data_IF_621853697420
#
_entry.id   IF_621853697420
#
_cell.length_a   1.000
_cell.length_b   1.000
_cell.length_c   1.000
_cell.angle_alpha   90.00
_cell.angle_beta   90.00
_cell.angle_gamma   90.00
#
_symmetry.space_group_name_H-M   'P 1'
#
loop_
_entity.id
_entity.type
_entity.pdbx_description
1 polymer ?
#
# COMPACT_ATOMS: atom_id res chain seq x y z
N UNK A 1 -3.73 3.51 -18.38
CA UNK A 1 -2.52 2.89 -17.81
C UNK A 1 -2.84 2.32 -16.64
N UNK A 2 -2.22 0.80 -16.42
CA UNK A 2 -2.86 0.34 -15.24
C UNK A 2 -1.57 0.53 -13.86
N UNK A 3 -2.26 1.62 -13.10
CA UNK A 3 -1.06 1.96 -11.82
C UNK A 3 -0.74 0.41 -11.14
N UNK A 4 -0.04 -0.23 -11.20
CA UNK A 4 0.72 -1.37 -10.43
C UNK A 4 1.54 -1.21 -9.70
N UNK A 5 1.40 -1.73 -8.66
CA UNK A 5 3.00 -1.63 -7.31
C UNK A 5 3.40 -2.27 -8.12
N UNK A 6 5.16 -1.45 -7.87
CA UNK A 6 6.43 -2.09 -8.15
C UNK A 6 7.03 -2.03 -7.10
N UNK A 7 8.23 -3.26 -7.34
CA UNK A 7 9.28 -3.19 -6.35
C UNK A 7 10.34 -2.91 -6.49
N UNK A 8 11.54 -2.32 -6.30
CA UNK A 8 12.54 -2.17 -6.65
C UNK A 8 13.81 -2.62 -5.95
N UNK A 9 14.43 -3.62 -6.08
CA UNK A 9 15.67 -4.39 -5.45
C UNK A 9 16.43 -4.55 -6.00
N UNK A 10 17.98 -3.72 -6.52
CA UNK A 10 19.08 -3.68 -6.92
C UNK A 10 18.65 -3.51 -8.30
N UNK A 11 18.86 -4.36 -9.35
CA UNK A 11 18.54 -3.99 -10.97
C UNK A 11 17.41 -4.49 -11.29
N UNK A 12 16.62 -5.50 -9.79
CA UNK A 12 15.19 -6.00 -10.62
C UNK A 12 14.06 -4.64 -9.94
N UNK A 13 12.54 -5.26 -11.07
CA UNK A 13 11.48 -4.87 -10.63
C UNK A 13 10.51 -6.59 -10.65
N UNK A 14 10.07 -6.18 -9.36
CA UNK A 14 9.12 -6.99 -9.06
C UNK A 14 7.77 -6.61 -9.01
N UNK A 15 6.98 -7.21 -9.22
CA UNK A 15 5.25 -7.08 -8.80
C UNK A 15 4.80 -7.68 -7.68
N UNK A 16 4.33 -6.92 -6.64
CA UNK A 16 3.75 -7.57 -5.31
C UNK A 16 2.91 -8.85 -5.27
N UNK A 17 2.96 -10.01 -5.02
CA UNK A 17 1.56 -10.74 -5.65
C UNK A 17 0.14 -10.76 -5.33
N UNK A 18 0.55 -9.53 -3.87
CA UNK A 18 -1.05 -9.68 -3.12
C UNK A 18 -1.95 -8.54 -3.91
N UNK A 19 -1.35 -7.75 -4.83
CA UNK A 19 -2.13 -7.06 -5.80
C UNK A 19 -3.39 -7.73 -6.91
N UNK A 20 -2.74 -9.16 -6.98
CA UNK A 20 -3.55 -9.40 -7.65
C UNK A 20 -4.57 -10.72 -6.67
N UNK A 21 -6.26 -10.88 -7.31
CA UNK A 21 -6.93 -11.81 -6.62
C UNK A 21 -6.57 -13.57 -7.36
N UNK A 22 -7.33 -14.66 -6.60
CA UNK A 22 -7.14 -15.97 -7.14
C UNK A 22 -6.94 -15.85 -8.35
N UNK A 23 -7.89 -15.25 -9.41
CA UNK A 23 -8.23 -15.18 -11.00
C UNK A 23 -7.00 -14.41 -11.66
N UNK A 24 -5.85 -14.09 -10.91
CA UNK A 24 -5.12 -13.00 -11.80
C UNK A 24 -5.45 -11.64 -11.92
N UNK A 25 -6.90 -11.72 -11.40
CA UNK A 25 -7.10 -9.89 -11.71
C UNK A 25 -7.01 -8.98 -10.55
N UNK A 26 -7.15 -7.73 -11.17
CA UNK A 26 -6.48 -6.90 -9.94
C UNK A 26 -7.48 -6.90 -8.35
N UNK A 27 -6.75 -6.88 -7.31
CA UNK A 27 -7.54 -6.77 -6.25
C UNK A 27 -7.94 -4.94 -6.20
N UNK A 28 -9.22 -4.78 -6.18
CA UNK A 28 -9.86 -3.49 -6.04
C UNK A 28 -9.74 -2.69 -5.11
N UNK A 29 -9.34 -3.29 -3.53
CA UNK A 29 -8.82 -2.84 -2.46
C UNK A 29 -7.42 -2.06 -3.09
N UNK A 30 -6.10 -3.10 -3.14
CA UNK A 30 -5.04 -2.73 -3.34
C UNK A 30 -5.10 -1.34 -4.19
N UNK A 31 -5.43 -2.02 -6.03
CA UNK A 31 -5.60 -0.52 -6.33
C UNK A 31 -5.92 0.42 -6.36
N UNK A 32 -6.79 0.47 -5.50
CA UNK A 32 -7.47 1.99 -4.59
C UNK A 32 -6.43 2.59 -3.78
N UNK A 33 -6.31 1.76 -2.93
CA UNK A 33 -4.57 2.48 -2.16
C UNK A 33 -3.64 2.65 -2.87
N UNK A 34 -3.15 2.13 -3.94
CA UNK A 34 -1.94 2.57 -4.53
C UNK A 34 -2.57 3.96 -5.49
N UNK A 35 -3.71 4.21 -6.11
CA UNK A 35 -4.09 4.99 -6.33
C UNK A 35 -3.78 6.35 -5.74
N UNK A 36 -4.57 6.06 -4.28
CA UNK A 36 -4.73 7.12 -3.44
C UNK A 36 -2.62 7.65 -2.69
N UNK A 37 -1.85 6.28 -2.70
CA UNK A 37 -0.34 6.48 -2.18
C UNK A 37 -0.08 7.53 -3.73
N UNK A 38 -0.17 6.90 -4.83
CA UNK A 38 0.26 8.09 -5.81
C UNK A 38 -0.38 9.59 -5.84
N UNK A 39 -1.33 9.73 -5.24
CA UNK A 39 -1.43 11.18 -5.12
C UNK A 39 -0.61 11.58 -3.78
N UNK A 40 -0.65 10.95 -3.28
CA UNK A 40 0.27 11.98 -1.91
C UNK A 40 1.95 11.59 -2.09
N UNK A 41 2.25 10.95 -3.49
CA UNK A 41 3.21 10.79 -4.13
C UNK A 41 4.64 9.99 -3.21
N UNK A 42 3.50 8.88 -2.77
CA UNK A 42 4.58 7.67 -1.95
C UNK A 42 5.19 7.25 -3.06
N UNK A 43 6.34 6.91 -2.71
CA UNK A 43 7.06 5.49 -3.20
C UNK A 43 6.60 4.29 -3.80
N UNK A 44 6.66 4.10 -4.36
CA UNK A 44 6.28 2.13 -4.74
C UNK A 44 6.75 1.25 -3.64
N UNK A 45 8.19 1.54 -3.57
CA UNK A 45 8.76 0.69 -2.34
C UNK A 45 7.94 0.48 -1.06
N UNK A 46 7.97 1.79 -0.90
CA UNK A 46 7.44 2.20 0.56
C UNK A 46 5.39 2.11 0.69
N UNK A 47 5.61 2.33 -0.37
CA UNK A 47 3.25 1.55 0.04
C UNK A 47 3.63 0.21 -0.17
N UNK A 48 4.79 -0.77 -0.68
CA UNK A 48 5.00 -2.37 -0.67
C UNK A 48 5.48 -2.35 0.85
N UNK A 49 5.96 -1.74 1.45
CA UNK A 49 7.23 -2.00 2.54
C UNK A 49 5.54 -1.91 3.79
N UNK A 50 4.75 -0.82 3.57
CA UNK A 50 4.02 -0.74 3.87
C UNK A 50 2.35 -1.61 4.33
N UNK A 51 2.12 -2.08 3.27
CA UNK A 51 1.20 -3.13 3.23
C UNK A 51 1.41 -4.43 3.47
N UNK A 52 2.76 -4.67 4.66
CA UNK A 52 3.61 -6.16 4.76
C UNK A 52 3.99 -5.80 6.01
N UNK A 53 4.36 -4.37 6.96
CA UNK A 53 4.48 -4.09 7.91
C UNK A 53 3.15 -4.13 8.86
N UNK A 54 3.23 -4.16 10.36
CA UNK A 54 2.25 -4.09 11.32
C UNK A 54 1.89 -2.31 11.16
N UNK A 55 1.25 -2.45 11.10
CA UNK A 55 0.28 -1.29 11.37
C UNK A 55 -0.72 -0.31 12.59
N UNK A 56 0.13 0.38 13.50
CA UNK A 56 -0.64 0.84 14.79
C UNK A 56 -1.70 1.70 14.28
N UNK A 57 -1.93 1.73 13.39
CA UNK A 57 -3.55 2.42 13.03
C UNK A 57 -4.33 1.45 12.52
N UNK A 58 -3.75 0.29 12.06
CA UNK A 58 -4.56 -0.85 12.19
C UNK A 58 -4.22 -2.07 13.11
N UNK A 59 -4.29 -1.10 14.65
CA UNK A 59 -4.39 -2.41 15.78
C UNK A 59 -3.03 -3.30 15.44
N UNK A 60 -2.19 -3.10 14.92
CA UNK A 60 -0.80 -3.81 14.76
C UNK A 60 -1.22 -4.97 13.72
N UNK A 61 -1.94 -4.95 12.81
CA UNK A 61 -2.48 -5.75 11.80
C UNK A 61 -2.05 -5.46 10.40
N UNK A 62 -1.28 -6.25 9.67
CA UNK A 62 -0.94 -5.49 8.55
C UNK A 62 -1.50 -5.49 7.32
N UNK A 63 -1.10 -4.38 6.14
CA UNK A 63 -3.24 -3.85 5.47
C UNK A 63 -3.00 -5.06 4.46
N UNK A 64 -2.28 -5.88 4.15
CA UNK A 64 -2.28 -6.84 3.22
C UNK A 64 -3.12 -7.91 3.84
N UNK A 65 -3.22 -8.29 5.26
CA UNK A 65 -4.18 -9.19 5.67
C UNK A 65 -5.85 -8.46 6.06
N UNK A 66 -5.51 -7.41 5.58
CA UNK A 66 -7.43 -6.55 5.85
C UNK A 66 -7.48 -6.61 4.32
N UNK A 67 -7.00 -6.59 3.58
CA UNK A 67 -7.44 -6.35 1.90
C UNK A 67 -8.36 -6.89 1.54
N UNK A 68 -8.66 -8.26 2.03
CA UNK A 68 -9.94 -8.73 1.82
C UNK A 68 -11.01 -8.95 2.21
N UNK A 69 -10.47 -8.43 3.26
CA UNK A 69 -11.93 -8.46 5.01
C UNK A 69 -12.43 -7.30 5.23
N UNK A 70 -11.33 -6.12 4.96
CA UNK A 70 -11.75 -4.61 5.76
C UNK A 70 -12.37 -3.86 5.33
N UNK A 71 -13.03 -2.61 5.49
CA UNK A 71 -13.59 -1.90 5.41
C UNK A 71 -12.43 -0.89 4.25
N UNK A 72 -12.57 -0.35 2.97
CA UNK A 72 -11.83 0.08 2.14
C UNK A 72 -11.30 1.46 2.59
N UNK A 73 -12.37 2.20 3.43
CA UNK A 73 -12.38 3.63 4.11
C UNK A 73 -11.14 3.59 5.01
N UNK A 74 -11.11 2.40 5.95
CA UNK A 74 -10.74 2.67 7.11
C UNK A 74 -8.72 1.87 6.61
N UNK A 75 -8.49 1.83 5.67
CA UNK A 75 -7.24 1.29 4.76
C UNK A 75 -6.56 2.13 4.31
N UNK A 76 -7.68 3.39 3.53
CA UNK A 76 -7.34 4.64 3.26
C UNK A 76 -6.98 5.89 4.63
N UNK A 77 -7.84 5.75 5.26
CA UNK A 77 -7.09 6.78 6.21
C UNK A 77 -5.98 5.83 6.95
N UNK A 78 -5.85 4.68 7.28
CA UNK A 78 -4.60 4.44 7.87
C UNK A 78 -3.49 4.21 7.08
N UNK A 79 -3.81 4.64 6.17
CA UNK A 79 -3.01 5.11 4.65
C UNK A 79 -2.07 6.51 4.77
N UNK A 80 -3.53 7.02 5.18
CA UNK A 80 -3.60 8.52 4.98
C UNK A 80 -2.32 9.55 6.18
N UNK A 81 -2.53 8.42 8.00
CA UNK A 81 -2.10 8.67 8.84
C UNK A 81 -0.62 7.99 9.70
N UNK A 82 -0.30 7.35 8.82
CA UNK A 82 0.92 6.55 8.65
C UNK A 82 1.90 6.86 7.56
N UNK A 83 2.07 7.10 6.51
CA UNK A 83 2.73 7.29 5.71
C UNK A 83 2.81 8.63 5.05
N UNK A 84 1.18 9.92 5.36
CA UNK A 84 1.73 11.11 4.79
C UNK A 84 2.08 12.00 6.22
N UNK A 85 1.46 11.41 7.15
CA UNK A 85 2.13 12.32 8.82
C UNK A 85 3.54 12.09 8.76
N UNK A 86 4.23 10.80 8.57
CA UNK A 86 5.76 10.34 8.60
C UNK A 86 6.72 11.21 8.07
N UNK A 87 6.56 11.11 6.60
CA UNK A 87 7.11 11.59 5.45
C UNK A 87 6.93 13.73 5.38
N UNK A 88 6.25 13.46 6.35
CA UNK A 88 5.94 15.43 6.48
C UNK A 88 7.04 15.56 7.65
N UNK A 89 7.07 14.97 8.74
CA UNK A 89 8.01 14.72 10.16
C UNK A 89 9.75 14.53 9.94
N UNK A 90 9.74 14.35 8.51
CA UNK A 90 11.51 13.95 7.90
C UNK A 90 11.68 15.08 6.98
N UNK A 91 10.92 16.36 6.70
CA UNK A 91 11.37 17.32 5.93
C UNK A 91 11.80 18.50 6.79
N UNK A 92 13.22 18.94 6.71
CA UNK A 92 14.43 19.52 7.61
C UNK A 92 14.02 21.21 7.80
#
# INVERSE_FOLDING_TARGET
>A
MQELVRVFVGEGTFCPGYQFQTDLTLNPVVTGLFQRALKLLIPHNYFALWMMLPCSALEGRRPVDLAETANVASLLEALDRTLAQDMRAEKP
#
